data_IF_470873841065
#
_entry.id   IF_470873841065
#
_cell.length_a   1.000
_cell.length_b   1.000
_cell.length_c   1.000
_cell.angle_alpha   90.00
_cell.angle_beta   90.00
_cell.angle_gamma   90.00
#
_symmetry.space_group_name_H-M   'P 1'
#
loop_
_entity.id
_entity.type
_entity.pdbx_description
1 polymer ?
#
# COMPACT_ATOMS: atom_id res chain seq x y z
N UNK A 1 -9.04 -21.02 17.37
CA UNK A 1 -9.42 -21.11 18.40
C UNK A 1 -10.05 -22.75 18.77
N UNK A 2 -9.92 -23.27 19.91
CA UNK A 2 -10.89 -24.12 20.34
C UNK A 2 -11.53 -24.28 21.90
N UNK A 3 -12.08 -24.14 22.33
CA UNK A 3 -12.44 -24.16 23.90
C UNK A 3 -11.45 -24.96 24.60
N UNK A 4 -11.15 -26.21 24.33
CA UNK A 4 -9.76 -26.95 24.87
C UNK A 4 -8.40 -27.24 23.93
N UNK A 5 -7.55 -27.32 24.61
CA UNK A 5 -5.94 -27.90 23.82
C UNK A 5 -5.71 -29.02 23.15
N UNK A 6 -7.19 -30.21 23.26
CA UNK A 6 -7.00 -31.31 22.52
C UNK A 6 -8.19 -30.90 21.53
N UNK A 7 -9.42 -29.91 21.60
CA UNK A 7 -10.00 -29.67 20.40
C UNK A 7 -9.51 -28.79 19.18
N UNK A 8 -8.22 -27.73 19.95
CA UNK A 8 -7.34 -27.22 19.45
C UNK A 8 -6.73 -27.95 18.54
N UNK A 9 -5.85 -28.95 19.08
CA UNK A 9 -4.98 -29.82 18.19
C UNK A 9 -6.18 -30.71 16.81
N UNK A 10 -6.98 -31.23 17.53
CA UNK A 10 -7.85 -31.61 15.96
C UNK A 10 -8.37 -30.32 15.09
N UNK A 11 -8.60 -29.66 15.41
CA UNK A 11 -9.30 -28.48 14.65
C UNK A 11 -8.09 -28.24 13.84
N UNK A 12 -6.59 -27.42 13.68
CA UNK A 12 -5.17 -27.89 13.38
C UNK A 12 -4.86 -28.68 12.68
N UNK A 13 -5.42 -29.94 12.92
CA UNK A 13 -4.99 -31.32 12.01
C UNK A 13 -5.63 -31.04 10.73
N UNK A 14 -7.33 -30.91 11.44
CA UNK A 14 -8.38 -31.01 10.06
C UNK A 14 -8.04 -30.00 8.96
N UNK A 15 -7.55 -28.98 9.35
CA UNK A 15 -7.23 -27.20 8.74
C UNK A 15 -5.93 -27.71 7.54
N UNK A 16 -4.90 -28.52 8.29
CA UNK A 16 -3.55 -28.55 7.60
C UNK A 16 -4.29 -29.35 6.70
N UNK A 17 -5.25 -30.93 7.02
CA UNK A 17 -5.52 -31.82 5.74
C UNK A 17 -6.37 -30.85 4.57
N UNK A 18 -7.10 -30.75 5.01
CA UNK A 18 -7.89 -29.20 3.95
C UNK A 18 -7.51 -28.54 3.22
N UNK A 19 -6.37 -27.80 3.84
CA UNK A 19 -5.20 -26.91 2.93
C UNK A 19 -4.50 -27.44 1.92
N UNK A 20 -3.79 -28.99 2.62
CA UNK A 20 -3.06 -29.81 1.53
C UNK A 20 -3.93 -30.66 0.62
N UNK A 21 -5.15 -30.80 0.59
CA UNK A 21 -6.24 -31.32 -0.19
C UNK A 21 -6.69 -30.49 -1.35
N UNK A 22 -6.29 -29.29 -0.81
CA UNK A 22 -6.26 -28.09 -1.94
C UNK A 22 -5.26 -27.43 -2.69
N UNK A 23 -4.16 -28.46 -2.18
CA UNK A 23 -2.85 -28.10 -3.41
C UNK A 23 -1.51 -27.18 -2.29
N UNK A 24 -2.39 -26.57 -1.27
CA UNK A 24 -1.26 -26.04 -0.73
C UNK A 24 -0.09 -26.39 0.22
N UNK A 25 1.10 -26.33 -0.23
CA UNK A 25 2.68 -26.45 0.89
C UNK A 25 1.92 -26.26 2.22
N UNK A 26 2.30 -26.46 2.82
CA UNK A 26 2.78 -26.64 4.31
C UNK A 26 3.91 -26.22 5.02
N UNK A 27 4.66 -25.41 5.04
CA UNK A 27 5.66 -24.51 5.94
C UNK A 27 5.90 -24.85 6.94
N UNK A 28 6.05 -26.33 7.42
CA UNK A 28 6.42 -26.64 9.33
C UNK A 28 7.22 -26.07 9.67
N UNK A 29 8.03 -25.20 9.22
CA UNK A 29 8.95 -24.32 10.10
C UNK A 29 8.67 -23.32 10.54
N UNK A 30 7.05 -22.59 9.98
CA UNK A 30 6.82 -21.36 10.27
C UNK A 30 5.17 -21.73 11.08
N UNK A 31 4.99 -23.01 11.37
CA UNK A 31 3.33 -23.40 11.87
C UNK A 31 3.47 -23.45 13.17
N UNK A 32 2.82 -23.36 14.25
CA UNK A 32 2.93 -24.05 15.30
C UNK A 32 1.97 -24.57 15.64
N UNK A 33 2.02 -25.43 15.76
CA UNK A 33 1.21 -27.25 15.55
C UNK A 33 0.08 -27.53 17.10
N UNK A 34 0.96 -26.75 18.19
CA UNK A 34 0.36 -27.10 19.36
C UNK A 34 -0.36 -25.56 19.86
N UNK A 35 -1.22 -25.60 20.92
CA UNK A 35 -1.72 -25.00 21.33
C UNK A 35 -0.49 -23.88 22.27
N UNK A 36 -0.22 -23.03 22.12
CA UNK A 36 0.93 -21.97 22.70
C UNK A 36 0.14 -20.25 23.47
N UNK A 37 0.25 -20.55 24.39
CA UNK A 37 0.12 -19.32 25.12
C UNK A 37 0.66 -18.25 24.42
N UNK A 38 1.47 -17.62 23.87
CA UNK A 38 2.30 -16.96 22.89
C UNK A 38 2.24 -17.20 21.74
N UNK A 39 1.91 -16.25 20.51
CA UNK A 39 2.31 -16.56 19.35
C UNK A 39 2.21 -14.53 18.48
N UNK A 40 2.82 -15.14 17.82
CA UNK A 40 3.10 -14.06 16.51
C UNK A 40 2.06 -14.02 15.47
N UNK A 41 0.86 -13.29 15.46
CA UNK A 41 0.20 -12.89 14.53
C UNK A 41 -0.36 -11.48 13.71
N UNK A 42 0.24 -11.52 12.82
CA UNK A 42 0.05 -10.07 12.07
C UNK A 42 1.24 -8.94 12.55
N UNK A 43 2.22 -9.75 12.86
CA UNK A 43 3.68 -9.14 13.81
C UNK A 43 3.33 -8.05 15.14
N UNK A 44 2.42 -9.18 15.61
CA UNK A 44 1.84 -8.68 17.14
C UNK A 44 2.19 -10.21 17.69
N UNK A 45 2.84 -10.04 18.67
CA UNK A 45 2.59 -10.49 19.87
C UNK A 45 1.36 -10.70 20.38
N UNK A 46 0.26 -11.76 20.41
CA UNK A 46 -0.74 -12.13 21.01
C UNK A 46 -0.70 -13.04 22.24
N UNK A 47 -0.35 -12.77 23.51
CA UNK A 47 -0.74 -12.98 24.78
C UNK A 47 -1.65 -13.16 25.15
N UNK A 48 -1.56 -15.03 25.64
CA UNK A 48 -3.53 -15.09 25.96
C UNK A 48 -3.74 -15.13 27.49
N UNK A 49 -2.78 -15.32 27.91
CA UNK A 49 -2.74 -15.19 29.40
C UNK A 49 -2.71 -13.89 30.07
N UNK A 50 -2.30 -12.77 29.45
CA UNK A 50 -2.00 -11.35 29.56
C UNK A 50 -3.32 -10.69 29.25
N UNK A 51 -4.16 -11.35 27.99
CA UNK A 51 -4.76 -10.92 26.99
C UNK A 51 -4.35 -9.56 26.29
N UNK A 52 -2.70 -10.05 26.04
CA UNK A 52 -2.41 -8.38 25.70
C UNK A 52 -1.91 -8.47 24.36
N UNK A 53 -1.84 -7.58 23.32
CA UNK A 53 -0.84 -7.57 21.59
C UNK A 53 -0.14 -6.28 22.01
N UNK A 54 0.67 -7.02 22.35
CA UNK A 54 2.21 -6.21 22.07
C UNK A 54 3.08 -6.11 20.73
N UNK A 55 3.43 -5.16 20.59
CA UNK A 55 4.77 -5.47 19.38
C UNK A 55 5.86 -6.55 20.44
N UNK A 56 6.70 -6.98 19.21
CA UNK A 56 7.74 -8.01 20.04
C UNK A 56 8.54 -6.49 20.01
N UNK A 57 9.35 -6.98 21.59
CA UNK A 57 10.87 -6.09 21.85
C UNK A 57 11.54 -5.86 20.86
N UNK A 58 11.57 -6.91 19.99
CA UNK A 58 13.28 -6.68 18.99
C UNK A 58 12.79 -5.90 17.76
N UNK A 59 11.01 -5.36 17.46
CA UNK A 59 10.79 -4.37 16.19
C UNK A 59 11.03 -3.06 17.24
N UNK A 60 10.33 -2.81 18.15
CA UNK A 60 10.46 -1.40 18.90
C UNK A 60 12.18 -1.56 19.22
N UNK A 61 13.08 -2.18 19.89
CA UNK A 61 14.30 -2.06 19.76
C UNK A 61 15.28 -1.47 18.21
N UNK A 62 14.81 -2.18 17.07
CA UNK A 62 15.09 -2.02 15.78
C UNK A 62 14.72 -0.92 15.71
N UNK A 63 13.21 -0.19 15.73
CA UNK A 63 13.21 1.24 15.64
C UNK A 63 13.78 2.27 16.28
N UNK A 64 13.84 2.02 17.53
CA UNK A 64 14.78 2.74 18.61
C UNK A 64 15.90 3.15 17.76
N UNK A 65 16.70 1.64 17.12
CA UNK A 65 17.86 1.92 16.67
C UNK A 65 17.92 3.19 15.60
N UNK A 66 17.42 2.27 14.78
CA UNK A 66 17.26 3.45 12.99
C UNK A 66 16.51 4.24 13.19
N UNK A 67 15.65 5.15 14.35
CA UNK A 67 15.64 6.58 14.36
C UNK A 67 17.10 7.18 15.05
N UNK A 68 17.89 6.62 16.10
CA UNK A 68 18.90 7.26 16.25
C UNK A 68 20.13 7.20 15.39
N UNK A 69 20.29 6.02 14.43
CA UNK A 69 21.09 6.03 13.18
C UNK A 69 20.76 7.09 11.92
N UNK A 70 19.27 7.52 12.39
CA UNK A 70 18.89 8.56 11.20
C UNK A 70 19.02 9.99 11.45
N UNK A 71 18.79 10.16 13.00
CA UNK A 71 19.30 11.31 13.28
C UNK A 71 20.65 11.93 13.60
N UNK A 72 21.26 11.05 13.52
CA UNK A 72 23.23 11.44 13.73
C UNK A 72 23.70 11.56 11.79
N UNK A 73 22.91 11.26 11.00
CA UNK A 73 23.12 10.93 9.58
C UNK A 73 22.94 12.63 9.31
N UNK A 74 24.45 12.99 8.50
CA UNK A 74 24.63 14.26 8.43
C UNK A 74 24.18 14.69 6.76
N UNK A 75 23.60 13.80 6.47
CA UNK A 75 23.00 13.52 5.13
C UNK A 75 21.55 12.63 5.15
N UNK A 76 20.36 12.70 4.19
CA UNK A 76 19.53 12.16 4.00
C UNK A 76 19.00 11.69 2.96
N UNK A 77 18.66 10.16 2.19
CA UNK A 77 17.88 10.14 1.18
C UNK A 77 16.61 10.33 1.28
N UNK A 78 15.56 10.53 0.20
CA UNK A 78 14.40 10.35 0.27
C UNK A 78 13.93 8.47 0.37
N UNK A 79 14.98 7.85 -0.46
CA UNK A 79 15.03 6.32 0.12
C UNK A 79 14.93 5.63 1.84
N UNK A 80 15.71 6.39 2.33
CA UNK A 80 16.53 6.04 3.96
C UNK A 80 14.71 6.92 4.48
N UNK A 81 14.45 8.19 4.09
CA UNK A 81 13.40 8.59 4.72
C UNK A 81 11.69 7.75 4.85
N UNK A 82 11.87 7.05 3.20
CA UNK A 82 10.96 5.99 3.06
C UNK A 82 10.98 4.93 3.86
N UNK A 83 12.04 4.58 4.11
CA UNK A 83 12.14 3.22 4.89
C UNK A 83 11.83 3.45 6.42
N UNK A 84 12.22 4.63 6.71
CA UNK A 84 11.92 4.58 8.28
C UNK A 84 10.61 4.90 8.36
N UNK A 85 9.98 5.80 7.65
CA UNK A 85 8.00 5.72 7.84
C UNK A 85 7.35 4.35 7.47
N UNK A 86 8.51 3.66 6.67
CA UNK A 86 7.63 2.23 6.70
C UNK A 86 8.06 1.45 8.10
N UNK A 87 9.07 1.62 8.27
CA UNK A 87 8.91 1.09 9.93
C UNK A 87 8.24 1.54 10.65
N UNK A 88 8.38 2.78 11.18
CA UNK A 88 7.48 3.79 12.12
C UNK A 88 5.85 3.34 11.62
N UNK A 89 5.19 3.04 10.79
CA UNK A 89 3.87 2.76 10.09
C UNK A 89 3.82 1.13 10.85
N UNK A 90 4.55 0.43 10.44
CA UNK A 90 3.94 -1.14 11.31
C UNK A 90 3.93 -1.08 12.61
N UNK A 91 4.44 -0.37 13.21
CA UNK A 91 3.58 -0.76 14.54
C UNK A 91 2.47 0.45 15.01
N UNK A 92 2.02 0.97 14.04
CA UNK A 92 0.51 1.73 14.68
C UNK A 92 -0.56 1.08 15.12
N UNK A 93 -0.49 -0.16 15.26
CA UNK A 93 -1.27 -1.40 15.43
C UNK A 93 -1.19 -1.62 16.94
N UNK A 94 -0.06 -1.41 17.41
CA UNK A 94 0.78 -1.47 18.53
C UNK A 94 0.39 -0.14 19.66
N UNK A 95 0.83 1.39 18.45
CA UNK A 95 0.76 2.14 19.42
C UNK A 95 0.27 3.50 19.24
N UNK A 96 -0.70 3.71 19.66
CA UNK A 96 -2.18 4.78 19.01
C UNK A 96 -1.71 6.16 20.30
N UNK A 97 -1.91 7.26 19.48
CA UNK A 97 -2.01 7.50 18.03
C UNK A 97 -0.47 7.36 17.38
N UNK A 98 0.05 6.06 17.04
CA UNK A 98 1.44 6.28 16.79
C UNK A 98 2.06 7.25 15.34
N UNK A 99 0.90 7.66 14.37
CA UNK A 99 1.16 8.36 13.37
C UNK A 99 1.12 9.88 13.73
N UNK A 100 1.07 10.12 15.00
CA UNK A 100 1.45 11.91 15.25
C UNK A 100 2.81 11.90 15.61
N UNK A 101 3.40 10.95 16.15
CA UNK A 101 5.19 10.78 16.30
C UNK A 101 5.86 11.12 15.39
N UNK A 102 5.15 10.98 14.16
CA UNK A 102 5.70 10.75 12.43
C UNK A 102 5.31 11.82 11.82
N UNK A 103 4.23 12.35 11.89
CA UNK A 103 3.35 13.29 11.15
C UNK A 103 4.32 14.52 10.31
N UNK A 104 5.59 15.08 10.62
CA UNK A 104 6.62 15.77 10.23
C UNK A 104 7.06 15.33 9.28
N UNK A 105 7.23 13.97 9.62
CA UNK A 105 8.32 13.12 8.64
C UNK A 105 7.24 12.60 7.60
N UNK A 106 6.58 12.72 7.73
CA UNK A 106 5.36 12.03 7.05
C UNK A 106 5.59 13.15 5.69
N UNK A 107 4.89 14.58 6.39
CA UNK A 107 4.42 15.83 5.42
C UNK A 107 6.42 15.95 4.67
N UNK A 108 7.28 15.51 5.57
CA UNK A 108 8.96 15.99 4.42
C UNK A 108 8.75 15.10 3.23
N UNK A 109 8.44 13.63 3.46
CA UNK A 109 8.18 13.02 2.07
C UNK A 109 7.63 12.85 1.35
N UNK A 110 6.26 14.10 1.71
CA UNK A 110 5.49 14.41 0.42
C UNK A 110 6.15 15.23 0.00
N UNK A 111 6.53 16.14 0.44
CA UNK A 111 7.31 17.28 -0.17
C UNK A 111 8.59 17.17 -0.91
N UNK A 112 9.30 16.29 -0.40
CA UNK A 112 10.64 15.53 -1.31
C UNK A 112 9.72 14.71 -2.86
N UNK A 113 8.83 13.88 -2.73
CA UNK A 113 8.39 13.48 -3.56
C UNK A 113 7.74 14.84 -5.07
N UNK A 114 7.01 15.82 -4.00
CA UNK A 114 6.40 16.47 -4.75
C UNK A 114 7.45 17.98 -5.67
N UNK A 115 8.67 17.46 -5.28
CA UNK A 115 9.47 18.32 -6.01
C UNK A 115 10.65 17.48 -6.67
N UNK A 116 11.13 16.34 -6.45
CA UNK A 116 12.02 15.80 -6.40
C UNK A 116 11.29 14.39 -7.55
N UNK A 117 10.28 14.09 -7.75
CA UNK A 117 9.86 12.78 -8.65
C UNK A 117 9.51 12.97 -9.81
N UNK A 118 9.63 13.92 -10.22
CA UNK A 118 9.79 14.73 -11.49
C UNK A 118 10.38 14.35 -12.86
N UNK A 119 10.93 13.40 -13.10
CA UNK A 119 12.65 12.50 -13.47
C UNK A 119 12.28 11.92 -14.19
N UNK A 120 12.88 12.02 -15.26
CA UNK A 120 12.48 10.47 -16.55
C UNK A 120 13.25 9.09 -16.10
N UNK A 121 13.66 9.55 -15.07
CA UNK A 121 14.14 8.57 -14.29
C UNK A 121 12.94 7.43 -13.16
N UNK A 122 11.67 7.92 -13.27
CA UNK A 122 11.05 7.34 -12.67
C UNK A 122 9.44 7.02 -13.37
N UNK A 123 10.50 6.66 -14.84
CA UNK A 123 9.31 6.30 -15.79
C UNK A 123 10.09 5.35 -15.68
N UNK A 124 9.14 4.09 -15.92
CA UNK A 124 9.53 2.30 -16.05
C UNK A 124 10.40 2.27 -17.32
N UNK A 125 11.31 1.69 -17.48
CA UNK A 125 12.32 1.46 -18.32
C UNK A 125 11.70 0.00 -19.37
N UNK A 126 10.25 -0.05 -19.14
CA UNK A 126 9.81 -1.06 -19.60
C UNK A 126 8.82 -0.32 -21.21
N UNK A 127 9.65 -1.02 -22.06
CA UNK A 127 8.90 -0.74 -23.24
C UNK A 127 7.36 -0.81 -23.80
N UNK A 128 6.20 0.25 -23.85
CA UNK A 128 4.55 -0.32 -23.90
C UNK A 128 4.30 -0.72 -25.07
N UNK A 129 3.51 -1.40 -25.50
CA UNK A 129 3.24 -1.85 -26.88
C UNK A 129 2.64 -0.10 -27.57
N UNK A 130 2.52 -0.59 -28.55
CA UNK A 130 2.32 0.88 -29.27
C UNK A 130 1.17 0.88 -29.91
N UNK A 131 0.29 0.26 -28.85
CA UNK A 131 -1.50 0.71 -28.89
C UNK A 131 -1.55 1.10 -27.44
N UNK A 132 -0.57 1.31 -26.95
CA UNK A 132 -0.99 1.77 -25.59
C UNK A 132 -1.03 3.09 -25.20
N UNK A 133 -2.44 4.28 -24.91
CA UNK A 133 -1.85 5.59 -25.36
C UNK A 133 -1.09 5.49 -23.60
N UNK A 134 0.16 6.28 -23.52
CA UNK A 134 1.00 6.34 -22.46
C UNK A 134 1.31 7.77 -22.86
N UNK A 135 0.85 8.34 -21.35
CA UNK A 135 1.22 9.88 -21.65
C UNK A 135 1.50 10.25 -19.85
N UNK A 136 1.84 11.24 -19.97
CA UNK A 136 2.72 11.99 -18.54
C UNK A 136 2.58 13.33 -18.81
N UNK A 137 2.27 13.66 -17.33
CA UNK A 137 2.32 15.56 -17.04
C UNK A 137 3.65 15.79 -16.15
N UNK A 138 3.57 16.87 -15.89
CA UNK A 138 4.15 17.52 -14.94
C UNK A 138 3.71 17.54 -13.36
N UNK A 139 2.70 17.46 -13.30
CA UNK A 139 1.94 17.09 -12.22
C UNK A 139 1.97 15.77 -12.06
N UNK A 140 1.49 15.33 -10.72
CA UNK A 140 1.59 14.08 -10.40
C UNK A 140 0.28 13.29 -10.77
N UNK A 141 -1.06 14.10 -11.15
CA UNK A 141 -2.43 13.92 -11.38
C UNK A 141 -3.06 14.49 -12.69
N UNK A 142 -3.39 13.66 -13.73
CA UNK A 142 -3.87 13.99 -14.84
C UNK A 142 -4.76 15.46 -14.72
N UNK A 143 -4.20 16.11 -15.46
CA UNK A 143 -4.26 17.44 -15.54
C UNK A 143 -5.88 17.71 -17.19
N UNK A 144 -6.26 18.98 -17.29
CA UNK A 144 -7.29 19.12 -18.32
C UNK A 144 -6.82 18.60 -19.74
N UNK A 145 -5.33 19.01 -20.05
CA UNK A 145 -4.91 18.75 -21.32
C UNK A 145 -4.34 16.55 -21.28
N UNK A 146 -4.41 15.86 -20.39
CA UNK A 146 -4.14 15.17 -20.57
C UNK A 146 -5.56 14.18 -20.58
N UNK A 147 -6.72 14.98 -20.38
CA UNK A 147 -7.82 14.86 -19.92
C UNK A 147 -8.29 14.56 -21.53
N UNK A 148 -8.30 15.53 -21.87
CA UNK A 148 -8.33 15.58 -23.21
C UNK A 148 -8.16 15.11 -24.20
N UNK A 149 -6.48 14.93 -24.16
CA UNK A 149 -5.90 13.60 -25.01
C UNK A 149 -6.26 12.68 -24.62
N UNK A 150 -6.80 11.75 -23.54
CA UNK A 150 -7.67 10.85 -23.29
C UNK A 150 -9.23 10.43 -23.92
N UNK A 151 -9.81 11.74 -23.95
CA UNK A 151 -11.41 11.60 -24.45
C UNK A 151 -10.69 11.56 -26.01
N UNK A 152 -10.23 12.38 -26.67
CA UNK A 152 -9.45 12.28 -28.39
C UNK A 152 -9.57 11.32 -28.48
N UNK A 153 -8.39 10.61 -28.07
CA UNK A 153 -7.74 9.53 -28.45
C UNK A 153 -8.37 8.38 -27.89
N UNK A 154 -9.03 7.88 -27.07
CA UNK A 154 -9.63 6.27 -26.79
C UNK A 154 -11.15 6.55 -26.58
N UNK A 155 -11.24 7.65 -25.90
CA UNK A 155 -12.62 7.30 -25.28
C UNK A 155 -14.01 7.73 -26.93
N UNK A 156 -13.94 8.56 -27.08
CA UNK A 156 -14.63 8.91 -28.11
C UNK A 156 -14.48 7.79 -29.63
N UNK A 157 -13.27 7.47 -29.62
CA UNK A 157 -13.16 6.36 -30.86
C UNK A 157 -13.65 5.23 -30.42
N UNK A 158 -13.80 5.10 -29.26
CA UNK A 158 -13.83 3.74 -28.40
C UNK A 158 -15.53 3.87 -28.26
N UNK A 159 -16.37 4.96 -28.03
CA UNK A 159 -18.13 5.16 -27.94
C UNK A 159 -18.38 5.14 -29.20
N UNK A 160 -17.75 6.03 -30.25
CA UNK A 160 -18.15 5.46 -31.70
C UNK A 160 -18.43 4.24 -32.06
N UNK A 161 -17.10 3.74 -32.22
CA UNK A 161 -17.06 1.94 -32.60
C UNK A 161 -18.04 1.12 -31.82
N UNK A 162 -18.73 1.75 -30.85
CA UNK A 162 -19.70 0.68 -30.03
C UNK A 162 -21.25 1.18 -30.53
N UNK A 163 -21.18 2.39 -30.80
CA UNK A 163 -22.34 2.47 -31.26
C UNK A 163 -22.73 2.23 -32.64
N UNK A 164 -22.03 2.43 -33.72
CA UNK A 164 -21.64 1.52 -34.74
C UNK A 164 -22.08 -0.28 -34.81
N UNK A 165 -21.07 -0.44 -33.84
CA UNK A 165 -21.48 -1.97 -33.68
C UNK A 165 -22.99 -2.69 -33.13
N UNK A 166 -23.73 -1.20 -32.54
CA UNK A 166 -24.87 -1.59 -31.71
C UNK A 166 -26.04 -1.15 -32.53
N UNK A 167 -25.82 -0.54 -33.71
CA UNK A 167 -26.86 0.21 -34.64
C UNK A 167 -27.21 1.39 -34.04
N UNK A 168 -26.75 2.22 -33.05
CA UNK A 168 -27.32 2.90 -31.97
C UNK A 168 -26.39 4.88 -33.05
N UNK A 169 -27.94 5.77 -32.47
CA UNK A 169 -27.58 6.80 -33.18
C UNK A 169 -26.69 7.41 -32.70
N UNK A 170 -25.77 8.68 -33.55
CA UNK A 170 -24.86 9.08 -33.48
C UNK A 170 -24.68 10.19 -31.91
N UNK A 171 -26.00 10.66 -31.33
CA UNK A 171 -26.43 12.18 -31.03
C UNK A 171 -26.73 11.26 -29.52
N UNK A 172 -27.45 9.79 -29.62
CA UNK A 172 -27.34 9.11 -28.58
C UNK A 172 -26.18 9.34 -27.07
N UNK A 173 -26.69 10.23 -26.35
CA UNK A 173 -25.75 10.19 -24.91
C UNK A 173 -24.74 9.01 -24.35
N UNK A 174 -23.74 8.86 -24.46
CA UNK A 174 -23.07 8.27 -23.48
C UNK A 174 -22.34 8.74 -22.29
N UNK A 175 -22.94 7.73 -21.08
CA UNK A 175 -22.33 8.18 -19.80
C UNK A 175 -21.12 7.12 -19.53
N UNK A 176 -20.18 7.69 -18.87
CA UNK A 176 -19.01 7.29 -18.32
C UNK A 176 -19.09 7.32 -16.79
N UNK A 177 -18.19 6.25 -16.17
CA UNK A 177 -18.08 6.43 -14.58
C UNK A 177 -16.37 6.13 -14.51
N UNK A 178 -16.10 7.38 -14.03
CA UNK A 178 -14.93 7.73 -13.83
C UNK A 178 -14.37 7.25 -12.16
N UNK A 179 -13.39 6.47 -12.15
CA UNK A 179 -13.32 5.82 -10.91
C UNK A 179 -12.19 6.85 -10.27
N UNK A 180 -12.12 7.66 -9.17
CA UNK A 180 -11.14 8.54 -9.04
C UNK A 180 -10.05 8.51 -7.58
N UNK A 181 -9.27 7.67 -7.77
CA UNK A 181 -8.20 7.73 -6.03
C UNK A 181 -7.85 9.58 -5.64
N UNK A 182 -8.05 10.03 -4.73
CA UNK A 182 -8.33 10.96 -4.99
C UNK A 182 -7.24 11.03 -3.34
N UNK A 183 -5.81 11.63 -3.13
CA UNK A 183 -4.98 11.87 -2.31
C UNK A 183 -4.76 13.22 -1.72
N UNK A 184 -4.67 13.60 -0.21
CA UNK A 184 -5.46 15.14 -0.22
C UNK A 184 -4.67 16.22 -0.37
N UNK A 185 -5.01 17.78 -1.44
CA UNK A 185 -4.41 18.79 -2.15
C UNK A 185 -3.91 19.68 -0.95
N UNK A 186 -2.87 19.50 -0.21
CA UNK A 186 -2.56 20.72 0.61
C UNK A 186 -2.18 22.10 0.43
N UNK A 187 -3.20 22.71 0.69
CA UNK A 187 -3.56 24.31 0.11
C UNK A 187 -2.13 25.03 0.79
N UNK A 188 -1.21 25.49 -0.21
CA UNK A 188 -0.22 26.76 -0.15
C UNK A 188 -0.47 27.80 0.28
N UNK A 189 -0.94 28.13 1.96
CA UNK A 189 -0.94 29.81 2.13
C UNK A 189 0.14 30.81 1.30
N UNK A 190 -0.22 31.92 0.81
CA UNK A 190 1.24 32.68 0.66
C UNK A 190 2.20 32.99 1.98
N UNK A 191 3.21 33.04 1.66
CA UNK A 191 4.27 33.93 2.44
C UNK A 191 4.44 35.06 1.97
N UNK A 192 4.29 35.91 2.95
CA UNK A 192 5.14 37.29 3.04
C UNK A 192 6.62 37.18 3.32
#
# INVERSE_FOLDING_TARGET
MGSSPAETTENVQSTIHQLESLGFIIYWNKIVPRPSETMEFLVLQVDSTSLTLSDTEYKLSKIANECQHFVHKDTVSGRDLAYLLGLLTSVNTAVIPGTLYYRELQRLKHQIISLLGKTNRCHPSYSFPCEWNVTHSDNHWSNENTMLTYLETIIIPYVESVRERLGLDENQSASAIYVHFKANLLRRYPKC
#
